data_IF_890651317923
#
_entry.id   IF_890651317923
#
_cell.length_a   1.000
_cell.length_b   1.000
_cell.length_c   1.000
_cell.angle_alpha   90.00
_cell.angle_beta   90.00
_cell.angle_gamma   90.00
#
_symmetry.space_group_name_H-M   'P 1'
#
loop_
_entity.id
_entity.type
_entity.pdbx_description
1 polymer ?
#
# COMPACT_ATOMS: atom_id res chain seq x y z
N UNK A 1 -8.02 8.80 4.98
CA UNK A 1 -7.98 9.47 4.15
C UNK A 1 -8.06 11.30 4.41
N UNK A 2 -6.35 11.61 4.48
CA UNK A 2 -6.54 13.08 5.13
C UNK A 2 -7.10 14.15 3.98
N UNK A 3 -8.60 13.86 3.90
CA UNK A 3 -8.95 14.50 2.90
C UNK A 3 -8.67 16.46 2.55
N UNK A 4 -8.41 17.39 3.53
CA UNK A 4 -7.94 18.66 3.70
C UNK A 4 -5.95 18.74 2.19
N UNK A 5 -5.71 17.37 3.65
CA UNK A 5 -3.83 17.64 2.32
C UNK A 5 -4.29 17.06 1.25
N UNK A 6 -5.47 16.01 0.46
CA UNK A 6 -5.52 15.86 -0.61
C UNK A 6 -5.74 16.81 -1.34
N UNK A 7 -6.58 18.06 -0.71
CA UNK A 7 -7.30 18.91 -1.89
C UNK A 7 -6.16 20.06 -1.80
N UNK A 8 -5.49 20.32 -0.52
CA UNK A 8 -4.48 20.98 -1.41
C UNK A 8 -3.30 20.78 -1.83
N UNK A 9 -3.01 19.28 -1.84
CA UNK A 9 -2.30 19.24 -2.84
C UNK A 9 -2.55 18.89 -4.41
N UNK A 10 -3.85 18.72 -4.56
CA UNK A 10 -4.69 18.34 -5.54
C UNK A 10 -4.16 19.93 -6.46
N UNK A 11 -4.77 20.56 -5.53
CA UNK A 11 -5.06 21.92 -5.92
C UNK A 11 -3.56 22.91 -6.36
N UNK A 12 -2.77 22.64 -5.66
CA UNK A 12 -1.38 23.17 -5.89
C UNK A 12 -0.98 22.67 -6.85
N UNK A 13 -1.13 21.44 -7.19
CA UNK A 13 -0.48 20.65 -8.49
C UNK A 13 -1.15 21.08 -9.74
N UNK A 14 -2.43 21.32 -9.43
CA UNK A 14 -3.19 21.87 -10.52
C UNK A 14 -2.78 23.08 -11.38
N UNK A 15 -2.75 24.24 -10.18
CA UNK A 15 -2.09 25.36 -10.37
C UNK A 15 -0.62 25.55 -10.82
N UNK A 16 0.37 24.76 -10.50
CA UNK A 16 1.67 24.73 -10.94
C UNK A 16 2.03 24.25 -12.07
N UNK A 17 1.46 22.80 -12.16
CA UNK A 17 1.80 22.17 -13.70
C UNK A 17 0.62 22.11 -14.27
N UNK A 18 -0.37 22.67 -14.18
CA UNK A 18 -1.91 23.38 -15.43
C UNK A 18 -2.51 21.96 -15.35
N UNK A 19 -2.10 20.90 -14.36
CA UNK A 19 -2.75 19.34 -13.96
C UNK A 19 -3.08 19.00 -12.83
N UNK A 20 -4.08 18.47 -12.38
CA UNK A 20 -4.07 17.93 -10.95
C UNK A 20 -4.75 16.79 -10.92
N UNK A 21 -3.86 15.75 -10.57
CA UNK A 21 -4.60 13.90 -10.56
C UNK A 21 -4.84 13.41 -9.51
N UNK A 22 -5.91 13.04 -9.36
CA UNK A 22 -6.41 12.11 -8.00
C UNK A 22 -6.35 10.39 -8.43
N UNK A 23 -5.72 9.77 -7.74
CA UNK A 23 -6.14 8.29 -8.17
C UNK A 23 -7.45 7.94 -6.98
N UNK A 24 -8.63 7.13 -7.24
CA UNK A 24 -9.47 6.87 -6.61
C UNK A 24 -9.55 4.92 -6.45
N UNK A 25 -9.17 4.02 -5.76
CA UNK A 25 -9.49 2.92 -5.64
C UNK A 25 -10.07 2.12 -4.92
N UNK A 26 -10.36 0.84 -5.03
CA UNK A 26 -10.53 0.26 -3.24
C UNK A 26 -9.85 -0.55 -3.34
N UNK A 27 -9.58 -0.15 -1.37
CA UNK A 27 -8.21 -0.89 -0.63
C UNK A 27 -9.35 -2.14 0.11
N UNK A 28 -8.75 -3.32 -0.20
CA UNK A 28 -9.14 -4.15 0.38
C UNK A 28 -8.21 -5.03 1.52
N UNK A 29 -8.40 -4.93 2.59
CA UNK A 29 -7.68 -5.32 3.90
C UNK A 29 -8.17 -6.17 4.75
N UNK A 30 -7.52 -7.26 5.14
CA UNK A 30 -7.91 -8.22 5.98
C UNK A 30 -7.45 -7.60 7.51
N UNK A 31 -8.54 -7.63 8.44
CA UNK A 31 -8.69 -7.16 9.52
C UNK A 31 -8.76 -8.28 10.40
N UNK A 32 -7.47 -8.59 11.52
CA UNK A 32 -7.80 -10.01 12.39
C UNK A 32 -8.56 -9.11 14.16
N UNK A 33 -9.44 -9.81 14.59
CA UNK A 33 -9.86 -9.58 15.53
C UNK A 33 -9.70 -10.35 16.31
N UNK A 34 -9.23 -10.35 17.71
CA UNK A 34 -8.92 -11.77 19.07
C UNK A 34 -10.07 -11.44 20.31
N UNK A 35 -10.93 -12.60 20.31
CA UNK A 35 -12.30 -13.02 20.84
C UNK A 35 -11.94 -14.01 21.64
N UNK A 36 -12.03 -13.48 22.92
CA UNK A 36 -11.99 -14.88 24.08
C UNK A 36 -13.12 -15.08 24.66
N UNK A 37 -12.97 -16.30 24.54
CA UNK A 37 -14.64 -17.25 25.06
C UNK A 37 -13.89 -17.80 26.44
N UNK A 38 -15.04 -17.60 27.05
CA UNK A 38 -14.39 -18.76 28.78
C UNK A 38 -16.01 -19.43 28.70
N UNK A 39 -15.90 -20.62 29.24
CA UNK A 39 -17.38 -21.56 29.70
C UNK A 39 -17.97 -22.06 28.85
N UNK A 40 -17.28 -22.32 27.68
CA UNK A 40 -18.16 -22.91 26.59
C UNK A 40 -18.77 -24.07 26.48
N UNK A 41 -19.71 -24.52 26.51
CA UNK A 41 -20.05 -25.86 26.45
C UNK A 41 -20.10 -26.74 24.69
N UNK A 42 -19.61 -28.39 25.14
CA UNK A 42 -19.21 -29.03 23.72
C UNK A 42 -20.03 -28.04 22.43
N UNK A 43 -21.34 -27.99 22.36
CA UNK A 43 -22.22 -27.65 21.40
C UNK A 43 -21.45 -26.22 21.16
N UNK A 44 -21.20 -25.37 21.90
CA UNK A 44 -21.08 -24.26 21.89
C UNK A 44 -19.27 -23.67 20.82
N UNK A 45 -18.30 -25.07 21.35
CA UNK A 45 -16.93 -25.10 21.02
C UNK A 45 -17.60 -25.64 19.65
N UNK A 46 -17.94 -26.39 18.84
CA UNK A 46 -18.23 -27.28 17.99
C UNK A 46 -18.81 -25.98 16.77
N UNK A 47 -19.92 -25.30 17.27
CA UNK A 47 -20.61 -24.15 16.70
C UNK A 47 -19.61 -23.26 16.29
N UNK A 48 -18.43 -22.76 16.75
CA UNK A 48 -17.68 -22.01 16.89
C UNK A 48 -16.70 -22.21 15.89
N UNK A 49 -16.14 -23.48 15.91
CA UNK A 49 -15.42 -24.37 15.16
C UNK A 49 -15.65 -24.31 13.31
N UNK A 50 -17.09 -24.55 13.36
CA UNK A 50 -17.93 -24.78 12.25
C UNK A 50 -18.01 -23.48 11.09
N UNK A 51 -17.12 -21.97 11.51
CA UNK A 51 -17.31 -21.10 11.08
C UNK A 51 -15.56 -20.86 10.40
N UNK A 52 -15.88 -20.33 8.86
CA UNK A 52 -14.49 -20.94 8.15
C UNK A 52 -13.57 -19.55 8.69
N UNK A 53 -14.01 -18.28 9.17
CA UNK A 53 -13.30 -17.43 9.51
C UNK A 53 -12.68 -17.13 10.42
N UNK A 54 -12.75 -18.48 11.50
CA UNK A 54 -11.97 -18.47 12.52
C UNK A 54 -11.02 -19.79 12.67
N UNK A 55 -9.61 -19.31 13.35
CA UNK A 55 -8.49 -19.36 13.34
C UNK A 55 -8.30 -19.50 15.17
N UNK A 56 -8.59 -21.42 15.95
CA UNK A 56 -8.15 -21.20 17.03
C UNK A 56 -6.72 -20.43 17.60
N UNK A 57 -6.34 -20.04 18.73
CA UNK A 57 -4.89 -19.74 18.90
C UNK A 57 -4.53 -20.56 20.29
N UNK A 58 -5.73 -20.46 21.45
CA UNK A 58 -5.52 -20.77 22.57
C UNK A 58 -6.87 -21.71 22.77
N UNK A 59 -6.89 -22.98 23.06
CA UNK A 59 -7.83 -23.93 23.56
C UNK A 59 -7.09 -24.46 25.17
N UNK A 60 -8.29 -24.47 26.39
CA UNK A 60 -8.07 -25.15 27.43
C UNK A 60 -9.28 -25.47 27.57
N UNK A 61 -9.44 -26.86 28.29
CA UNK A 61 -10.54 -27.85 28.91
C UNK A 61 -10.41 -27.68 30.55
N UNK A 62 -11.55 -27.51 31.17
CA UNK A 62 -11.49 -27.66 32.52
C UNK A 62 -12.86 -28.06 32.96
N UNK A 63 -13.19 -29.38 33.81
CA UNK A 63 -14.44 -29.73 34.69
C UNK A 63 -14.68 -28.25 35.58
N UNK A 64 -16.02 -28.49 35.47
CA UNK A 64 -16.80 -26.94 36.44
C UNK A 64 -17.04 -28.22 37.68
N UNK A 65 -17.83 -27.12 38.54
CA UNK A 65 -18.16 -27.13 39.73
C UNK A 65 -19.23 -28.46 39.99
N UNK A 66 -20.01 -28.82 39.25
CA UNK A 66 -20.85 -29.50 38.64
C UNK A 66 -20.44 -30.84 38.10
N UNK A 67 -19.57 -30.61 37.72
CA UNK A 67 -18.40 -32.22 36.42
C UNK A 67 -18.85 -32.21 35.13
N UNK A 68 -18.89 -30.98 34.49
CA UNK A 68 -19.80 -30.68 33.13
C UNK A 68 -18.14 -30.38 32.46
N UNK A 69 -17.60 -30.66 31.35
CA UNK A 69 -16.88 -30.28 30.78
C UNK A 69 -16.92 -28.50 29.83
N UNK A 70 -15.96 -27.52 30.57
CA UNK A 70 -16.15 -26.77 30.26
C UNK A 70 -15.01 -26.06 29.11
N UNK A 71 -15.07 -25.11 28.29
CA UNK A 71 -13.83 -24.96 27.07
C UNK A 71 -13.25 -23.07 27.32
N UNK A 72 -11.81 -22.93 27.14
CA UNK A 72 -11.87 -21.60 27.18
C UNK A 72 -11.40 -21.61 25.77
N UNK A 73 -11.28 -20.34 25.18
CA UNK A 73 -10.78 -20.34 23.62
C UNK A 73 -10.36 -19.10 23.99
N UNK A 74 -9.41 -18.84 23.22
CA UNK A 74 -9.08 -17.31 22.36
C UNK A 74 -9.21 -17.57 20.70
N UNK A 75 -9.56 -17.34 20.10
CA UNK A 75 -9.87 -17.16 18.43
C UNK A 75 -9.12 -15.89 18.04
N UNK A 76 -8.76 -16.05 16.76
CA UNK A 76 -8.61 -15.28 15.65
C UNK A 76 -9.94 -14.89 15.25
N UNK A 77 -10.70 -14.45 14.57
CA UNK A 77 -11.87 -13.84 13.37
C UNK A 77 -10.70 -12.94 12.15
N UNK A 78 -11.09 -14.06 11.09
CA UNK A 78 -10.39 -12.88 9.97
C UNK A 78 -11.51 -12.37 9.39
N UNK A 79 -11.84 -10.83 9.15
CA UNK A 79 -12.93 -9.90 8.15
C UNK A 79 -11.90 -9.73 7.39
N UNK A 80 -12.80 -9.63 5.95
CA UNK A 80 -12.35 -8.77 4.73
C UNK A 80 -13.00 -7.56 4.59
N UNK A 81 -12.60 -6.41 4.64
CA UNK A 81 -12.87 -5.41 5.18
C UNK A 81 -12.88 -4.09 3.61
N UNK A 82 -13.06 -3.45 3.25
CA UNK A 82 -12.74 -2.52 1.92
C UNK A 82 -13.05 -1.17 2.42
N UNK A 83 -11.93 -0.48 2.20
CA UNK A 83 -12.51 1.08 1.93
C UNK A 83 -11.91 1.78 0.51
N UNK A 84 -12.55 3.17 0.75
CA UNK A 84 -12.27 3.59 -0.53
C UNK A 84 -10.95 4.55 -0.31
N UNK A 85 -9.56 4.37 -0.90
CA UNK A 85 -9.04 4.84 -0.97
C UNK A 85 -8.77 5.99 -1.70
N UNK A 86 -8.27 7.30 -1.54
CA UNK A 86 -7.58 8.68 -2.37
C UNK A 86 -6.43 9.05 -2.13
N UNK A 87 -5.89 9.41 -3.60
CA UNK A 87 -4.21 9.84 -3.36
C UNK A 87 -4.33 10.83 -4.58
N UNK A 88 -3.49 11.88 -4.19
CA UNK A 88 -2.89 12.73 -5.13
C UNK A 88 -1.75 12.07 -5.94
N UNK A 89 -1.98 11.99 -7.44
CA UNK A 89 -0.72 11.46 -7.97
C UNK A 89 -0.09 13.05 -8.72
N UNK A 90 1.62 12.99 -8.14
CA UNK A 90 1.91 14.07 -8.84
C UNK A 90 2.11 14.11 -10.21
N UNK A 91 1.90 15.11 -11.28
CA UNK A 91 2.20 15.03 -12.60
C UNK A 91 3.54 14.45 -12.88
N UNK A 92 4.17 14.48 -12.60
CA UNK A 92 5.79 13.79 -12.76
C UNK A 92 5.43 12.11 -13.03
N UNK A 93 4.76 11.81 -12.08
CA UNK A 93 4.52 10.54 -12.11
C UNK A 93 3.41 9.76 -12.60
N UNK A 94 2.53 10.65 -13.06
CA UNK A 94 1.65 10.12 -14.36
C UNK A 94 2.14 10.45 -15.77
N UNK A 95 1.94 9.06 -16.65
CA UNK A 95 2.18 9.38 -17.60
C UNK A 95 0.48 9.19 -18.52
N UNK A 96 0.41 9.59 -19.66
CA UNK A 96 -0.97 9.09 -20.47
C UNK A 96 -0.09 9.22 -21.64
N UNK A 97 -1.15 8.93 -22.91
CA UNK A 97 -0.38 8.65 -24.51
C UNK A 97 -0.58 9.73 -25.18
N UNK A 98 0.35 9.97 -25.57
CA UNK A 98 0.86 11.79 -25.96
C UNK A 98 -0.64 12.16 -26.69
N UNK A 99 -0.95 12.01 -27.79
CA UNK A 99 -2.15 11.85 -28.72
C UNK A 99 -3.73 11.87 -27.88
N UNK A 100 -3.33 11.60 -26.49
CA UNK A 100 -4.58 11.70 -26.06
C UNK A 100 -4.96 13.61 -25.13
N UNK A 101 -6.16 13.90 -25.37
CA UNK A 101 -6.89 15.00 -25.06
C UNK A 101 -7.38 14.95 -23.20
N UNK A 102 -7.92 13.89 -23.10
CA UNK A 102 -8.60 13.74 -21.90
C UNK A 102 -8.26 11.93 -21.18
N UNK A 103 -9.04 11.99 -20.24
CA UNK A 103 -8.24 10.36 -20.08
C UNK A 103 -9.36 9.41 -20.60
N UNK A 104 -10.25 9.95 -21.42
CA UNK A 104 -11.16 9.32 -21.65
C UNK A 104 -10.82 8.55 -23.45
N UNK A 105 -9.99 9.37 -23.58
CA UNK A 105 -9.50 9.25 -24.97
C UNK A 105 -8.26 8.27 -24.88
N UNK A 106 -7.55 8.23 -23.56
CA UNK A 106 -6.65 7.76 -23.63
C UNK A 106 -6.45 6.60 -23.74
N UNK A 107 -5.71 5.94 -24.69
CA UNK A 107 -5.22 4.59 -25.12
C UNK A 107 -4.81 3.74 -23.58
N UNK A 108 -3.24 4.40 -22.95
CA UNK A 108 -2.56 3.84 -22.03
C UNK A 108 -2.75 5.18 -21.04
N UNK A 109 -2.65 4.78 -19.64
CA UNK A 109 -2.34 5.84 -18.67
C UNK A 109 -1.58 4.69 -17.52
N UNK A 110 -0.80 5.35 -16.76
CA UNK A 110 0.54 4.88 -16.12
C UNK A 110 0.92 5.90 -15.01
N UNK A 111 0.80 4.93 -13.93
CA UNK A 111 0.79 5.56 -12.27
C UNK A 111 2.49 5.29 -12.36
N UNK A 112 3.44 5.71 -12.23
CA UNK A 112 4.86 5.40 -11.86
C UNK A 112 5.16 5.66 -10.59
N UNK A 113 5.89 5.20 -9.49
CA UNK A 113 6.36 5.34 -8.09
C UNK A 113 7.85 4.84 -7.94
N UNK A 114 8.36 5.92 -7.57
CA UNK A 114 10.21 5.06 -7.00
C UNK A 114 9.39 3.94 -5.87
N UNK A 115 9.71 2.84 -5.60
CA UNK A 115 9.88 1.82 -4.71
C UNK A 115 11.16 1.32 -4.46
N UNK A 116 11.97 0.96 -3.21
CA UNK A 116 12.96 0.16 -2.69
C UNK A 116 12.86 -1.18 -3.20
N UNK A 117 14.01 -2.04 -2.98
CA UNK A 117 14.09 -3.45 -3.32
C UNK A 117 13.12 -4.16 -2.03
N UNK A 118 13.37 -3.80 -1.18
CA UNK A 118 12.90 -3.97 0.13
C UNK A 118 11.43 -3.79 0.52
N UNK A 119 10.33 -2.57 -0.07
CA UNK A 119 9.50 -2.56 -0.16
C UNK A 119 8.56 -3.23 -1.42
N UNK A 120 9.36 -3.55 -2.91
CA UNK A 120 8.95 -4.54 -3.28
C UNK A 120 8.67 -5.64 -3.36
N UNK A 121 9.67 -6.28 -2.53
CA UNK A 121 9.79 -7.51 -1.85
C UNK A 121 8.73 -7.81 -1.11
N UNK A 122 8.22 -6.25 0.06
CA UNK A 122 7.04 -6.34 0.42
C UNK A 122 5.60 -6.74 -0.10
N UNK A 123 5.72 -6.16 -1.14
CA UNK A 123 4.50 -6.16 -1.84
C UNK A 123 4.22 -7.50 -2.84
N UNK A 124 5.22 -7.72 -3.51
CA UNK A 124 5.20 -9.14 -3.97
C UNK A 124 6.19 -10.26 -3.17
N UNK A 125 5.67 -11.17 -2.22
CA UNK A 125 6.40 -12.20 -1.45
C UNK A 125 6.32 -13.17 -2.43
N UNK A 126 5.73 -13.56 -2.70
CA UNK A 126 5.93 -14.33 -3.64
C UNK A 126 7.05 -14.79 -4.96
N UNK A 127 7.34 -12.79 -5.04
CA UNK A 127 8.56 -13.24 -6.51
C UNK A 127 9.77 -13.01 -5.78
N UNK A 128 10.56 -13.88 -6.18
CA UNK A 128 12.02 -13.70 -6.15
C UNK A 128 13.13 -12.52 -6.38
N UNK A 129 11.99 -11.04 -6.13
CA UNK A 129 13.00 -10.02 -6.51
C UNK A 129 14.71 -9.32 -6.59
N UNK A 130 15.92 -9.91 -7.31
CA UNK A 130 16.98 -9.37 -7.42
C UNK A 130 17.05 -7.95 -7.69
N UNK A 131 18.54 -7.74 -7.59
CA UNK A 131 18.47 -6.40 -8.48
C UNK A 131 18.92 -6.38 -9.65
N UNK A 132 19.13 -7.39 -10.49
CA UNK A 132 19.64 -8.07 -11.76
C UNK A 132 18.12 -8.15 -12.53
N UNK A 133 17.29 -8.89 -11.82
CA UNK A 133 15.88 -8.92 -12.80
C UNK A 133 15.28 -7.28 -12.98
N UNK A 134 15.57 -6.51 -12.11
CA UNK A 134 15.02 -5.19 -11.80
C UNK A 134 15.73 -4.05 -13.00
N UNK A 135 15.64 -3.96 -13.55
CA UNK A 135 16.48 -2.56 -15.04
C UNK A 135 16.60 -1.67 -14.09
N UNK A 136 17.91 -1.32 -14.29
CA UNK A 136 18.61 -0.26 -13.97
C UNK A 136 17.95 1.36 -14.72
N UNK A 137 17.40 1.91 -13.27
CA UNK A 137 16.60 3.37 -13.44
C UNK A 137 17.33 4.46 -13.74
N UNK A 138 18.77 4.33 -13.84
CA UNK A 138 19.23 5.28 -13.28
C UNK A 138 19.36 6.31 -14.13
N UNK A 139 19.13 6.41 -15.55
CA UNK A 139 18.78 7.86 -16.72
C UNK A 139 17.75 8.42 -16.55
N UNK A 140 16.91 8.03 -15.82
CA UNK A 140 15.49 8.69 -15.61
C UNK A 140 15.39 9.56 -14.22
N UNK A 141 16.14 9.24 -13.33
CA UNK A 141 16.29 9.56 -12.08
C UNK A 141 17.24 10.66 -12.20
N UNK A 142 17.81 11.32 -12.78
CA UNK A 142 18.50 12.59 -13.07
C UNK A 142 17.95 13.68 -13.95
N UNK A 143 17.04 13.65 -14.39
CA UNK A 143 16.18 14.35 -15.33
C UNK A 143 14.77 14.90 -14.24
N UNK A 144 14.56 13.99 -13.40
CA UNK A 144 13.31 13.58 -12.69
C UNK A 144 13.15 14.62 -11.62
N UNK A 145 14.99 14.94 -11.30
CA UNK A 145 15.78 15.59 -9.99
C UNK A 145 15.32 16.66 -10.01
N UNK A 146 15.41 17.53 -11.35
CA UNK A 146 15.14 18.83 -11.19
C UNK A 146 13.71 19.38 -10.74
N UNK A 147 12.40 18.43 -11.59
CA UNK A 147 11.17 18.79 -11.12
C UNK A 147 10.64 18.57 -9.82
N UNK A 148 11.50 17.35 -9.21
CA UNK A 148 11.11 17.00 -7.74
C UNK A 148 11.99 18.32 -7.02
N UNK A 149 12.91 18.58 -7.29
CA UNK A 149 13.72 19.40 -6.44
C UNK A 149 13.11 20.77 -6.18
N UNK A 150 12.50 21.65 -7.41
CA UNK A 150 11.70 22.58 -7.56
C UNK A 150 10.24 22.67 -6.43
N UNK A 151 9.77 20.76 -6.26
CA UNK A 151 8.39 20.58 -5.55
C UNK A 151 8.77 20.84 -4.21
N UNK A 152 10.07 20.53 -3.60
CA UNK A 152 10.56 20.15 -2.52
C UNK A 152 11.19 21.86 -1.98
N UNK A 153 11.89 22.84 -2.90
CA UNK A 153 12.01 24.12 -2.85
C UNK A 153 10.88 24.90 -2.32
N UNK A 154 9.83 24.66 -2.53
CA UNK A 154 8.63 24.73 -1.95
C UNK A 154 8.25 24.97 -0.50
N UNK A 155 8.36 24.00 -0.39
CA UNK A 155 8.25 23.25 0.84
C UNK A 155 9.60 22.98 1.32
N UNK A 156 9.90 23.97 2.99
CA UNK A 156 11.09 23.99 4.19
C UNK A 156 11.76 22.93 4.26
N UNK A 157 11.49 21.84 3.70
CA UNK A 157 11.86 20.16 4.17
C UNK A 157 13.11 20.17 3.28
N UNK A 158 13.39 20.88 1.99
CA UNK A 158 14.40 20.45 1.31
C UNK A 158 16.17 20.38 1.86
N UNK A 159 15.96 21.05 3.09
CA UNK A 159 17.03 21.11 3.94
C UNK A 159 17.43 19.63 4.57
N UNK A 160 16.40 18.66 4.19
CA UNK A 160 16.82 17.38 4.72
C UNK A 160 17.48 16.53 3.42
N UNK A 161 17.58 17.18 2.17
CA UNK A 161 17.88 16.27 1.03
C UNK A 161 19.76 16.41 1.32
N UNK A 162 20.06 17.73 0.94
CA UNK A 162 21.48 18.30 1.42
C UNK A 162 22.35 17.39 1.72
N UNK A 163 21.92 16.43 2.26
CA UNK A 163 22.92 15.54 3.37
C UNK A 163 23.01 14.06 2.49
N UNK A 164 21.82 13.81 1.98
CA UNK A 164 21.55 11.94 1.18
C UNK A 164 22.84 12.64 -0.38
N UNK A 165 24.15 11.88 0.20
CA UNK A 165 24.89 11.73 -0.91
C UNK A 165 23.74 10.92 -1.80
N UNK A 166 24.53 10.86 -3.60
CA UNK A 166 23.98 10.10 -4.69
C UNK A 166 23.11 8.98 -4.52
N UNK A 167 21.98 8.87 -4.49
CA UNK A 167 20.64 8.09 -4.33
C UNK A 167 21.66 6.66 -5.06
N UNK A 168 22.78 6.67 -6.15
CA UNK A 168 23.18 5.80 -6.94
C UNK A 168 23.78 4.69 -6.00
N UNK A 169 24.35 5.15 -4.56
CA UNK A 169 25.50 4.48 -4.10
C UNK A 169 25.01 4.06 -2.55
N UNK A 170 23.83 3.87 -2.33
CA UNK A 170 23.37 3.40 -1.01
C UNK A 170 24.04 1.52 -1.33
N UNK A 171 23.99 1.17 0.32
CA UNK A 171 23.83 -0.49 0.23
C UNK A 171 22.25 -0.95 -0.04
N UNK A 172 22.62 -2.54 -0.89
CA UNK A 172 22.07 -2.77 -1.71
C UNK A 172 20.62 -2.89 -2.21
N UNK A 173 19.91 -2.94 -0.46
CA UNK A 173 18.60 -2.22 0.05
C UNK A 173 17.53 -0.83 -0.26
N UNK A 174 18.63 0.37 -0.43
CA UNK A 174 18.42 1.37 -0.73
C UNK A 174 18.37 2.02 -2.11
N UNK A 175 18.53 0.99 -3.15
CA UNK A 175 18.53 1.48 -4.45
C UNK A 175 16.95 1.22 -4.53
N UNK A 176 16.39 2.73 -5.34
CA UNK A 176 15.34 2.48 -5.60
C UNK A 176 14.62 2.39 -7.55
N UNK A 177 13.48 1.99 -7.56
CA UNK A 177 13.17 1.36 -8.81
C UNK A 177 11.61 1.89 -9.41
N UNK A 178 11.56 1.95 -10.17
CA UNK A 178 10.16 2.64 -10.77
C UNK A 178 9.47 1.22 -11.05
N UNK A 179 8.12 1.73 -10.37
CA UNK A 179 7.31 0.82 -10.14
C UNK A 179 5.85 1.01 -10.94
N UNK A 180 5.57 0.76 -12.24
CA UNK A 180 4.90 1.33 -13.31
C UNK A 180 3.28 0.49 -13.44
N UNK A 181 2.52 1.09 -12.96
CA UNK A 181 1.14 0.41 -13.13
C UNK A 181 0.15 1.23 -14.30
N UNK A 182 0.40 0.08 -15.27
CA UNK A 182 -0.32 0.58 -16.45
C UNK A 182 -1.73 0.36 -16.50
N UNK A 183 -2.46 0.98 -17.16
CA UNK A 183 -3.57 0.66 -17.50
C UNK A 183 -4.00 0.88 -18.71
N UNK A 184 -4.45 -0.05 -19.51
CA UNK A 184 -4.68 -0.25 -21.33
C UNK A 184 -5.58 -0.15 -21.34
N UNK A 185 -6.64 0.65 -22.39
CA UNK A 185 -7.61 0.28 -23.36
C UNK A 185 -7.83 -0.38 -24.04
N UNK A 186 -8.78 -1.88 -23.30
CA UNK A 186 -9.01 -2.68 -24.60
C UNK A 186 -9.93 -2.22 -25.51
#
# INVERSE_FOLDING_TARGET
NPGWEIMYSWFTDALLSKNGIVKVWWDEYEEEEREEYKGLDEIGLQALLMKKDVEVVEHSEYDNDYGEVEHDLVIKRKSYNGRIKIENVPPSEFLISREAKDLKDARFVCHRVLKTLSELREMYPDENLEHEDLGAGDDDIAAFSGERLERYEFDKSAQFFEGWGDPTYGEDGLRTYWLHESFLKT
#
